data_IF_184188851284
#
_entry.id   IF_184188851284
#
_cell.length_a   1.000
_cell.length_b   1.000
_cell.length_c   1.000
_cell.angle_alpha   90.00
_cell.angle_beta   90.00
_cell.angle_gamma   90.00
#
_symmetry.space_group_name_H-M   'P 1'
#
loop_
_entity.id
_entity.type
_entity.pdbx_description
1 polymer ?
#
# COMPACT_ATOMS: atom_id res chain seq x y z
N UNK A 1 -20.43 -9.76 18.75
CA UNK A 1 -18.67 -8.90 18.86
C UNK A 1 -19.07 -7.55 19.52
N UNK A 2 -19.19 -7.28 20.82
CA UNK A 2 -19.26 -5.87 21.47
C UNK A 2 -18.51 -5.10 20.56
N UNK A 3 -19.04 -3.57 21.27
CA UNK A 3 -17.87 -2.68 20.66
C UNK A 3 -16.46 -2.21 21.12
N UNK A 4 -16.18 -2.81 22.31
CA UNK A 4 -14.82 -2.63 22.67
C UNK A 4 -14.19 -3.71 21.79
N UNK A 5 -14.38 -4.52 21.48
CA UNK A 5 -13.91 -5.71 20.65
C UNK A 5 -13.36 -5.53 19.43
N UNK A 6 -14.74 -4.56 18.72
CA UNK A 6 -14.71 -3.95 17.38
C UNK A 6 -13.42 -2.85 17.31
N UNK A 7 -13.39 -1.62 18.26
CA UNK A 7 -12.27 -0.91 18.84
C UNK A 7 -11.01 -1.27 18.78
N UNK A 8 -10.76 -2.32 19.77
CA UNK A 8 -9.42 -2.85 19.88
C UNK A 8 -8.80 -4.11 18.43
N UNK A 9 -9.66 -4.54 17.47
CA UNK A 9 -9.36 -4.76 16.78
C UNK A 9 -9.14 -3.99 15.60
N UNK A 10 -9.71 -2.73 15.31
CA UNK A 10 -9.39 -1.61 14.31
C UNK A 10 -8.26 -1.08 14.85
N UNK A 11 -7.94 -0.94 15.74
CA UNK A 11 -6.57 -0.32 17.06
C UNK A 11 -5.31 -1.33 16.23
N UNK A 12 -5.86 -2.35 16.16
CA UNK A 12 -4.51 -3.87 15.90
C UNK A 12 -4.07 -3.76 14.31
N UNK A 13 -5.37 -3.23 13.68
CA UNK A 13 -5.06 -3.21 12.08
C UNK A 13 -4.42 -2.16 11.72
N UNK A 14 -4.34 -0.66 12.20
CA UNK A 14 -4.48 0.33 12.03
C UNK A 14 -2.84 0.17 12.59
N UNK A 15 -2.37 -0.15 13.84
CA UNK A 15 -0.87 -0.62 14.19
C UNK A 15 0.17 -1.20 13.40
N UNK A 16 -1.03 -2.51 13.23
CA UNK A 16 -0.11 -3.53 12.12
C UNK A 16 0.41 -2.90 10.71
N UNK A 17 -0.70 -2.21 10.30
CA UNK A 17 -0.67 -1.48 8.93
C UNK A 17 0.25 -0.24 9.11
N UNK A 18 1.00 0.27 10.37
CA UNK A 18 1.86 1.32 10.58
C UNK A 18 3.19 0.32 10.55
N UNK A 19 3.47 -0.47 11.47
CA UNK A 19 4.37 -1.83 11.60
C UNK A 19 5.16 -2.45 10.15
N UNK A 20 3.88 -2.31 9.21
CA UNK A 20 4.34 -2.69 7.91
C UNK A 20 5.10 -1.58 7.19
N UNK A 21 4.79 -0.44 7.23
CA UNK A 21 5.60 0.32 6.83
C UNK A 21 6.85 0.32 7.43
N UNK A 22 7.38 0.29 8.36
CA UNK A 22 8.55 0.56 8.80
C UNK A 22 9.16 -0.61 8.50
N UNK A 23 8.82 -2.05 8.27
CA UNK A 23 9.18 -2.83 8.17
C UNK A 23 9.65 -3.00 6.52
N UNK A 24 8.96 -2.50 5.74
CA UNK A 24 9.10 -2.25 4.29
C UNK A 24 10.48 -1.10 3.86
N UNK A 25 10.73 -0.62 5.08
CA UNK A 25 11.84 0.70 5.07
C UNK A 25 12.60 0.43 5.62
N UNK A 26 13.00 -0.85 6.29
CA UNK A 26 14.27 -1.55 6.71
C UNK A 26 14.34 -2.82 6.05
N UNK A 27 13.31 -2.98 5.27
CA UNK A 27 13.58 -4.24 4.04
C UNK A 27 13.25 -5.99 5.07
N UNK A 28 12.64 -5.60 6.41
CA UNK A 28 11.97 -6.77 7.14
C UNK A 28 11.04 -7.37 6.64
N UNK A 29 10.94 -8.29 5.60
CA UNK A 29 9.83 -8.89 4.87
C UNK A 29 9.81 -10.14 5.77
N UNK A 30 10.08 -10.64 6.34
CA UNK A 30 9.31 -12.05 7.15
C UNK A 30 8.85 -11.23 8.11
N UNK A 31 8.70 -9.97 8.56
CA UNK A 31 8.18 -9.54 9.37
C UNK A 31 6.64 -9.17 8.56
N UNK A 32 6.51 -8.72 7.80
CA UNK A 32 5.19 -8.51 6.69
C UNK A 32 4.49 -10.06 6.45
N UNK A 33 5.56 -10.87 6.06
CA UNK A 33 4.79 -11.72 5.45
C UNK A 33 4.32 -12.51 6.26
N UNK A 34 5.01 -12.49 8.33
CA UNK A 34 4.18 -13.44 9.10
C UNK A 34 2.45 -12.45 9.10
N UNK A 35 2.05 -11.55 8.72
CA UNK A 35 1.04 -10.22 8.83
C UNK A 35 0.13 -10.33 7.94
N UNK A 36 0.68 -11.49 6.54
CA UNK A 36 -0.26 -11.57 5.03
C UNK A 36 -0.37 -13.41 5.28
N UNK A 37 -1.35 -13.36 4.57
CA UNK A 37 -2.04 -14.84 3.97
C UNK A 37 -0.67 -15.21 2.85
N UNK A 38 -0.48 -16.58 3.05
CA UNK A 38 0.45 -16.76 2.05
C UNK A 38 0.09 -16.85 0.49
N UNK A 39 -1.38 -16.21 0.08
CA UNK A 39 -2.10 -16.38 -1.35
C UNK A 39 -2.65 -14.87 -1.34
N UNK A 40 -1.84 -14.23 -0.64
CA UNK A 40 -2.58 -12.61 -0.46
C UNK A 40 -2.61 -12.42 -1.87
N UNK A 41 -3.60 -11.49 -1.94
CA UNK A 41 -3.38 -11.01 -3.42
C UNK A 41 -3.13 -9.03 -3.89
N UNK A 42 -2.61 -8.69 -4.89
CA UNK A 42 -2.45 -7.09 -4.73
C UNK A 42 -3.39 -6.43 -6.03
N UNK A 43 -4.32 -5.71 -6.12
CA UNK A 43 -4.52 -5.50 -7.45
C UNK A 43 -4.16 -3.69 -7.87
N UNK A 44 -3.29 -3.45 -8.54
CA UNK A 44 -2.51 -2.12 -8.55
C UNK A 44 -3.25 -1.72 -10.16
N UNK A 45 -4.08 -0.91 -9.83
CA UNK A 45 -5.00 -0.01 -11.20
C UNK A 45 -4.26 0.26 -12.73
N UNK A 46 -4.56 0.74 -13.42
CA UNK A 46 -4.52 1.71 -14.49
C UNK A 46 -3.18 0.74 -15.67
N UNK A 47 -2.66 1.72 -16.19
CA UNK A 47 -1.76 1.06 -17.43
C UNK A 47 -0.49 1.31 -17.80
N UNK A 48 0.30 1.44 -16.05
CA UNK A 48 1.72 1.84 -16.28
C UNK A 48 2.12 0.19 -16.42
N UNK A 49 3.42 0.13 -16.35
CA UNK A 49 3.84 -0.93 -16.53
C UNK A 49 3.67 -2.05 -14.78
N UNK A 50 3.41 -1.12 -14.40
CA UNK A 50 3.99 -1.92 -12.62
C UNK A 50 2.45 -2.33 -13.03
N UNK A 51 1.44 -1.91 -13.49
CA UNK A 51 -0.06 -2.01 -12.99
C UNK A 51 -0.54 -3.36 -13.31
N UNK A 52 -1.44 -4.51 -12.72
CA UNK A 52 -2.12 -5.91 -12.79
C UNK A 52 -2.03 -6.16 -11.47
N UNK A 53 -2.65 -7.62 -11.85
CA UNK A 53 -2.71 -8.12 -10.38
C UNK A 53 -1.36 -9.19 -9.95
N UNK A 54 -1.53 -9.08 -8.54
CA UNK A 54 0.05 -10.00 -8.09
C UNK A 54 -0.80 -11.06 -6.78
N UNK A 55 -0.24 -12.16 -7.00
CA UNK A 55 -0.72 -13.58 -6.63
C UNK A 55 0.44 -14.00 -5.41
N UNK A 56 0.18 -14.42 -4.47
CA UNK A 56 1.16 -14.51 -3.43
C UNK A 56 2.23 -13.16 -3.04
N UNK A 57 2.60 -14.28 -1.89
CA UNK A 57 3.60 -12.85 -1.43
C UNK A 57 4.50 -12.78 -1.44
N UNK A 58 5.93 -13.27 -2.39
CA UNK A 58 6.89 -13.33 -3.17
C UNK A 58 5.95 -11.97 -4.45
N UNK A 59 4.91 -12.85 -5.23
CA UNK A 59 4.99 -11.53 -6.18
C UNK A 59 4.11 -9.66 -5.30
N UNK A 60 3.85 -10.24 -4.52
CA UNK A 60 3.17 -8.88 -3.66
C UNK A 60 4.00 -7.92 -3.14
N UNK A 61 5.26 -8.97 -2.78
CA UNK A 61 6.43 -8.38 -1.89
C UNK A 61 7.08 -7.74 -3.23
N UNK A 62 7.76 -8.22 -4.51
CA UNK A 62 8.14 -7.42 -5.56
C UNK A 62 7.80 -6.18 -6.01
N UNK A 63 6.23 -5.93 -6.18
CA UNK A 63 5.41 -4.79 -6.38
C UNK A 63 5.32 -3.83 -5.63
N UNK A 64 5.58 -4.04 -3.93
CA UNK A 64 5.69 -3.26 -2.93
C UNK A 64 6.65 -2.76 -2.77
N UNK A 65 7.68 -3.47 -3.34
CA UNK A 65 9.41 -2.91 -3.28
C UNK A 65 9.63 -2.02 -4.58
N UNK A 66 9.21 -2.62 -5.55
CA UNK A 66 8.96 -1.66 -7.17
C UNK A 66 7.90 0.12 -6.47
N UNK A 67 6.94 -0.14 -5.92
CA UNK A 67 6.13 0.99 -5.51
C UNK A 67 6.86 1.94 -3.91
N UNK A 68 8.04 1.41 -3.78
CA UNK A 68 8.94 1.64 -2.64
C UNK A 68 8.95 3.40 -2.47
N UNK A 69 9.23 3.60 -4.02
CA UNK A 69 9.92 4.79 -3.91
C UNK A 69 8.69 6.05 -4.30
N UNK A 70 7.46 5.61 -4.77
CA UNK A 70 6.20 6.53 -4.41
C UNK A 70 6.25 6.22 -3.09
N UNK A 71 6.49 5.41 -2.20
CA UNK A 71 5.75 5.27 -0.56
C UNK A 71 6.85 5.83 -0.05
N UNK A 72 7.85 6.00 -0.37
CA UNK A 72 9.22 6.93 0.38
C UNK A 72 8.73 8.15 0.29
N UNK A 73 7.74 8.50 -0.68
CA UNK A 73 7.37 10.21 -0.60
C UNK A 73 7.02 11.03 0.45
N UNK A 74 6.82 12.23 0.83
CA UNK A 74 6.68 12.60 1.68
C UNK A 74 4.99 12.63 2.16
N UNK A 75 4.84 11.97 3.39
CA UNK A 75 3.70 12.05 3.82
C UNK A 75 2.88 12.84 4.18
N UNK A 76 1.84 13.90 3.71
CA UNK A 76 1.87 15.17 4.16
C UNK A 76 0.12 14.53 5.63
N UNK A 77 -0.17 13.60 4.98
CA UNK A 77 -1.51 13.11 5.71
C UNK A 77 -1.73 11.38 5.57
N UNK A 78 -2.55 10.57 6.71
CA UNK A 78 -2.47 9.20 6.92
C UNK A 78 -3.73 8.91 7.18
N UNK A 79 -4.79 8.63 7.26
CA UNK A 79 -5.72 8.18 7.55
C UNK A 79 -6.45 7.23 7.59
N UNK A 80 -7.56 6.05 8.43
CA UNK A 80 -8.03 4.83 8.22
C UNK A 80 -9.56 5.23 8.72
N UNK A 81 -10.60 4.43 7.51
CA UNK A 81 -11.58 4.03 7.51
C UNK A 81 -12.13 2.48 7.71
N UNK A 82 -12.61 2.23 8.58
CA UNK A 82 -13.09 1.17 8.66
C UNK A 82 -14.45 0.49 8.02
N UNK A 83 -14.02 -0.99 7.44
CA UNK A 83 -15.47 -0.51 6.70
C UNK A 83 -15.62 -2.78 6.86
N UNK A 84 -16.63 -2.92 7.80
CA UNK A 84 -16.03 -4.69 8.09
C UNK A 84 -14.98 -5.12 8.23
N UNK A 85 -14.80 -5.89 7.26
CA UNK A 85 -13.28 -6.85 7.13
C UNK A 85 -12.67 -5.77 6.40
N UNK A 86 -13.05 -4.74 6.27
CA UNK A 86 -12.09 -3.95 5.56
C UNK A 86 -11.30 -2.74 6.18
N UNK A 87 -9.70 -2.16 5.63
CA UNK A 87 -9.67 -0.97 6.05
C UNK A 87 -9.17 -0.21 5.00
N UNK A 88 -9.30 1.03 5.09
CA UNK A 88 -9.10 2.02 3.63
C UNK A 88 -8.29 2.98 4.65
N UNK A 89 -7.43 2.54 3.52
CA UNK A 89 -5.96 3.78 4.28
C UNK A 89 -5.44 4.95 3.32
N UNK A 90 -6.20 6.29 3.58
CA UNK A 90 -6.04 7.41 2.56
C UNK A 90 -4.46 7.74 3.17
N UNK A 91 -3.40 7.73 1.77
CA UNK A 91 -2.24 8.56 1.88
C UNK A 91 -2.48 9.84 0.85
N UNK A 92 -2.16 11.00 1.38
CA UNK A 92 -1.66 12.20 1.01
C UNK A 92 -0.52 12.24 0.85
N UNK A 93 0.03 12.10 -0.41
CA UNK A 93 1.41 12.21 -0.58
C UNK A 93 2.00 13.26 -1.47
N UNK A 94 3.58 13.88 -1.19
CA UNK A 94 4.01 14.61 -2.57
C UNK A 94 5.13 13.80 -3.09
N UNK A 95 4.94 13.21 -4.23
CA UNK A 95 6.53 12.85 -4.68
C UNK A 95 7.22 13.74 -5.39
N UNK A 96 8.46 13.69 -5.19
CA UNK A 96 9.32 14.62 -5.48
C UNK A 96 9.86 14.30 -6.99
N UNK A 97 9.71 14.89 -8.11
CA UNK A 97 10.40 14.62 -9.42
C UNK A 97 11.50 15.09 -9.33
N UNK A 98 12.22 15.03 -10.61
CA UNK A 98 13.12 15.82 -10.74
C UNK A 98 13.37 17.28 -11.66
N UNK A 99 12.10 17.46 -11.74
CA UNK A 99 12.28 19.41 -11.66
C UNK A 99 10.71 19.73 -11.47
N UNK A 100 9.75 18.92 -10.70
CA UNK A 100 8.76 19.56 -10.09
C UNK A 100 7.91 18.03 -9.05
N UNK A 101 7.30 19.35 -8.21
CA UNK A 101 6.68 17.84 -7.04
C UNK A 101 5.12 18.05 -7.70
N UNK A 102 4.93 16.56 -6.79
CA UNK A 102 3.71 16.14 -7.47
C UNK A 102 2.52 15.70 -6.54
N UNK A 103 1.24 16.10 -6.07
CA UNK A 103 0.71 15.99 -4.24
C UNK A 103 -0.36 14.72 -5.34
N UNK A 104 -0.69 13.81 -4.93
CA UNK A 104 -1.88 13.01 -4.74
C UNK A 104 -2.24 12.10 -3.73
N UNK A 105 -3.31 11.70 -3.88
CA UNK A 105 -4.41 10.92 -3.03
C UNK A 105 -4.29 9.27 -3.17
N UNK A 106 -3.54 8.72 -2.34
CA UNK A 106 -3.91 6.96 -2.61
C UNK A 106 -4.86 6.29 -1.53
N UNK A 107 -5.77 5.70 -2.23
CA UNK A 107 -6.39 4.85 -0.76
C UNK A 107 -5.47 3.17 -0.84
N UNK A 108 -5.51 2.68 -0.35
CA UNK A 108 -5.36 1.39 -0.07
C UNK A 108 -6.22 0.59 0.81
N UNK A 109 -7.08 -0.16 0.25
CA UNK A 109 -7.93 -0.89 0.57
C UNK A 109 -7.19 -2.20 1.27
N UNK A 110 -7.52 -2.66 2.35
CA UNK A 110 -6.71 -3.68 2.96
C UNK A 110 -8.34 -4.59 3.36
N UNK A 111 -8.28 -5.69 3.17
CA UNK A 111 -8.98 -7.11 3.23
C UNK A 111 -8.84 -7.81 4.81
N UNK A 112 -9.22 -8.52 5.19
CA UNK A 112 -8.66 -9.31 6.80
C UNK A 112 -9.12 -10.35 6.26
N UNK A 113 -8.80 -11.75 7.02
CA UNK A 113 -9.26 -12.96 7.05
C UNK A 113 -9.66 -13.33 8.59
N UNK A 114 -10.18 -14.22 8.85
CA UNK A 114 -10.99 -14.74 10.25
C UNK A 114 -9.88 -14.03 10.89
N UNK A 115 -8.80 -14.37 11.02
CA UNK A 115 -7.19 -14.37 12.12
C UNK A 115 -6.66 -13.01 12.01
N UNK A 116 -7.01 -12.31 10.93
CA UNK A 116 -6.73 -10.71 11.67
C UNK A 116 -5.13 -10.80 10.11
N UNK A 117 -5.31 -11.93 9.31
CA UNK A 117 -3.98 -11.47 8.03
C UNK A 117 -4.64 -11.02 7.37
N UNK A 118 -3.59 -10.24 6.14
CA UNK A 118 -4.20 -9.50 5.17
C UNK A 118 -4.07 -10.37 3.88
N UNK A 119 -5.65 -10.79 3.28
CA UNK A 119 -6.12 -11.52 2.23
C UNK A 119 -5.97 -11.03 0.92
N UNK A 120 -6.19 -9.69 0.99
CA UNK A 120 -5.89 -8.68 -0.28
C UNK A 120 -5.73 -7.34 0.01
N UNK A 121 -5.25 -6.77 -1.38
CA UNK A 121 -5.15 -5.34 -1.35
C UNK A 121 -5.27 -4.39 -2.48
N UNK A 122 -5.83 -3.46 -2.52
CA UNK A 122 -6.17 -2.74 -3.51
C UNK A 122 -5.83 -1.33 -3.40
N UNK A 123 -5.24 -0.72 -4.37
CA UNK A 123 -4.52 0.38 -4.96
C UNK A 123 -5.27 1.55 -5.28
N UNK A 124 -5.97 2.20 -4.56
CA UNK A 124 -6.90 3.40 -4.90
C UNK A 124 -6.90 4.53 -5.58
N UNK A 125 -6.26 5.00 -6.35
CA UNK A 125 -5.83 6.32 -6.44
C UNK A 125 -6.88 6.98 -7.01
N UNK A 126 -7.02 8.71 -6.45
CA UNK A 126 -7.96 9.55 -6.64
C UNK A 126 -8.01 9.75 -8.29
N UNK A 127 -6.92 9.84 -8.69
CA UNK A 127 -6.33 10.35 -9.90
C UNK A 127 -5.61 9.06 -11.12
N UNK A 128 -6.28 8.26 -11.67
CA UNK A 128 -5.42 7.29 -11.95
C UNK A 128 -4.28 7.51 -13.19
N UNK A 129 -4.60 8.44 -13.60
CA UNK A 129 -4.18 9.26 -15.07
C UNK A 129 -2.88 9.95 -14.52
N UNK A 130 -2.85 10.52 -13.75
CA UNK A 130 -1.58 11.17 -13.05
C UNK A 130 -0.62 10.06 -12.35
N UNK A 131 -1.81 9.19 -11.54
CA UNK A 131 -0.60 8.05 -10.77
C UNK A 131 0.38 6.85 -11.92
N UNK A 132 -0.50 6.64 -12.82
CA UNK A 132 0.37 5.71 -14.07
C UNK A 132 1.30 6.90 -14.60
N UNK A 133 1.39 8.01 -14.73
CA UNK A 133 1.79 9.13 -15.69
C UNK A 133 3.13 9.49 -13.88
N UNK A 134 3.21 9.49 -13.19
CA UNK A 134 3.89 9.18 -12.05
C UNK A 134 4.86 7.91 -11.68
N UNK A 135 3.77 6.66 -11.99
CA UNK A 135 4.63 4.94 -11.64
C UNK A 135 5.87 5.43 -12.68
N UNK A 136 5.42 5.80 -13.78
CA UNK A 136 5.88 5.38 -15.24
C UNK A 136 7.52 6.58 -15.50
N UNK A 137 6.98 7.88 -14.91
CA UNK A 137 8.36 8.77 -14.86
C UNK A 137 9.53 8.33 -13.26
N UNK A 138 8.92 7.78 -12.46
CA UNK A 138 10.24 7.75 -11.23
C UNK A 138 10.75 6.50 -11.60
N UNK A 139 9.46 5.44 -12.06
CA UNK A 139 10.67 3.95 -12.37
C UNK A 139 11.23 4.21 -13.51
N UNK A 140 11.25 5.20 -14.73
CA UNK A 140 12.18 5.12 -15.94
C UNK A 140 13.66 6.01 -15.30
N UNK A 141 13.02 7.12 -14.47
CA UNK A 141 14.27 7.67 -13.89
C UNK A 141 15.33 6.73 -13.07
N UNK A 142 14.54 5.39 -12.69
CA UNK A 142 15.55 4.50 -11.44
C UNK A 142 16.46 3.70 -12.47
N UNK A 143 15.66 2.93 -14.17
CA UNK A 143 16.12 2.40 -14.85
C UNK A 143 17.26 3.06 -15.65
N UNK A 144 17.19 4.32 -15.86
CA UNK A 144 18.41 5.02 -16.53
C UNK A 144 19.40 5.95 -15.86
N UNK A 145 19.31 5.32 -14.53
CA UNK A 145 20.58 5.28 -13.38
C UNK A 145 21.17 4.27 -13.09
#
# INVERSE_FOLDING_TARGET
MDARSETALRAEREAQFIANIGAFMRRDFDAIERSMRPDVVMELPGSSWLSGTYGGFAEVGRCVVALRRVLESDHTRISFLHEGDQMIVRHDIKVHGPNHEVEMTLRVRARFDEQGKTESITIEPDDLGLFDHVLNAVLRDSEAS
#
